data_IF_140041775656
#
_entry.id   IF_140041775656
#
_cell.length_a   1.000
_cell.length_b   1.000
_cell.length_c   1.000
_cell.angle_alpha   90.00
_cell.angle_beta   90.00
_cell.angle_gamma   90.00
#
_symmetry.space_group_name_H-M   'P 1'
#
loop_
_entity.id
_entity.type
_entity.pdbx_description
1 polymer ?
#
# COMPACT_ATOMS: atom_id res chain seq x y z
N UNK A 1 22.08 -22.25 13.69
CA UNK A 1 21.56 -21.71 13.08
C UNK A 1 20.22 -22.46 12.29
N UNK A 2 19.10 -21.76 12.53
CA UNK A 2 17.90 -22.51 11.89
C UNK A 2 16.93 -21.40 10.79
N UNK A 3 16.57 -22.38 10.31
CA UNK A 3 15.52 -21.06 9.35
C UNK A 3 14.13 -21.80 9.95
N UNK A 4 13.36 -20.11 9.83
CA UNK A 4 11.91 -20.29 10.63
C UNK A 4 11.26 -19.84 9.37
N UNK A 5 9.85 -20.18 9.91
CA UNK A 5 8.74 -19.41 8.50
C UNK A 5 8.85 -17.85 8.79
N UNK A 6 8.52 -17.07 8.12
CA UNK A 6 8.47 -15.75 7.86
C UNK A 6 7.19 -14.88 6.86
N UNK A 7 6.56 -13.91 7.15
CA UNK A 7 6.61 -13.06 6.32
C UNK A 7 7.44 -12.43 5.73
N UNK A 8 7.50 -12.09 4.40
CA UNK A 8 8.79 -11.33 4.28
C UNK A 8 8.18 -10.11 3.09
N UNK A 9 8.79 -8.74 3.48
CA UNK A 9 8.54 -7.39 2.64
C UNK A 9 9.79 -7.07 1.99
N UNK A 10 9.75 -6.51 0.31
CA UNK A 10 11.17 -6.02 0.26
C UNK A 10 10.80 -4.99 -0.55
N UNK A 11 11.21 -3.77 -0.56
CA UNK A 11 10.85 -2.79 -1.46
C UNK A 11 12.02 -2.09 -1.62
N UNK A 12 12.21 -1.29 -2.63
CA UNK A 12 12.90 -0.48 -3.41
C UNK A 12 12.27 1.06 -3.22
N UNK A 13 13.25 2.23 -3.00
CA UNK A 13 12.63 3.68 -2.43
C UNK A 13 13.11 4.07 -4.26
N UNK A 14 11.66 4.55 -5.25
CA UNK A 14 12.14 4.86 -6.69
C UNK A 14 12.51 6.59 -6.33
N UNK A 15 13.48 6.57 -7.43
CA UNK A 15 13.82 8.13 -7.44
C UNK A 15 14.81 8.44 -6.88
N UNK A 16 15.77 7.38 -6.03
CA UNK A 16 16.61 7.96 -4.49
C UNK A 16 18.15 8.24 -5.23
N UNK A 17 18.05 7.60 -6.18
CA UNK A 17 19.64 8.22 -7.27
C UNK A 17 20.28 9.16 -7.61
N UNK A 18 18.87 10.32 -7.07
CA UNK A 18 19.18 11.79 -7.04
C UNK A 18 19.87 12.22 -6.11
N UNK A 19 19.05 11.58 -4.43
CA UNK A 19 19.95 11.76 -3.42
C UNK A 19 21.52 11.17 -3.32
N UNK A 20 21.81 10.12 -4.01
CA UNK A 20 23.41 9.66 -3.69
C UNK A 20 24.36 10.39 -4.68
N UNK A 21 23.89 10.92 -5.91
CA UNK A 21 24.51 11.65 -7.28
C UNK A 21 25.65 12.55 -6.55
N UNK A 22 25.11 13.53 -5.82
CA UNK A 22 25.66 14.49 -5.99
C UNK A 22 26.25 15.33 -4.35
N UNK A 23 25.93 14.89 -3.35
CA UNK A 23 25.79 14.87 -1.53
C UNK A 23 25.64 14.15 -0.98
N UNK A 24 26.84 13.58 -0.57
CA UNK A 24 27.22 12.66 1.08
C UNK A 24 26.17 13.16 1.96
N UNK A 25 26.15 13.94 2.32
CA UNK A 25 25.48 14.79 3.44
C UNK A 25 23.59 14.35 3.05
N UNK A 26 22.90 15.07 2.10
CA UNK A 26 22.14 14.54 1.36
C UNK A 26 21.56 13.15 1.40
N UNK A 27 22.48 12.23 0.76
CA UNK A 27 22.20 11.03 1.05
C UNK A 27 22.21 10.20 2.40
N UNK A 28 22.92 10.67 3.31
CA UNK A 28 22.78 9.62 4.96
C UNK A 28 21.78 11.02 5.47
N UNK A 29 21.26 11.81 5.05
CA UNK A 29 20.02 12.78 5.27
C UNK A 29 18.49 11.76 4.99
N UNK A 30 18.75 11.27 3.83
CA UNK A 30 17.77 10.61 2.96
C UNK A 30 17.71 9.27 4.06
N UNK A 31 18.75 8.51 4.20
CA UNK A 31 18.83 6.78 5.10
C UNK A 31 18.11 7.04 6.29
N UNK A 32 18.51 8.23 6.91
CA UNK A 32 17.92 8.57 8.27
C UNK A 32 16.12 9.28 8.43
N UNK A 33 16.14 9.33 7.42
CA UNK A 33 14.73 9.97 6.97
C UNK A 33 13.78 8.42 6.99
N UNK A 34 14.34 7.94 5.85
CA UNK A 34 13.72 6.66 5.94
C UNK A 34 13.88 5.62 6.73
N UNK A 35 14.34 5.83 7.63
CA UNK A 35 14.86 5.01 9.05
C UNK A 35 13.82 5.37 10.03
N UNK A 36 13.91 6.94 9.58
CA UNK A 36 12.57 7.42 10.57
C UNK A 36 10.76 7.29 10.66
N UNK A 37 10.73 7.21 8.94
CA UNK A 37 9.71 6.67 8.53
C UNK A 37 9.30 5.40 8.95
N UNK A 38 10.12 4.33 8.30
CA UNK A 38 10.12 2.30 9.18
C UNK A 38 9.82 2.51 10.47
N UNK A 39 9.72 3.29 11.33
CA UNK A 39 9.98 3.35 12.99
C UNK A 39 8.61 4.65 12.78
N UNK A 40 8.23 5.23 12.56
CA UNK A 40 6.73 5.72 12.62
C UNK A 40 5.97 5.18 12.16
N UNK A 41 5.45 4.42 10.63
CA UNK A 41 5.04 3.64 10.39
C UNK A 41 4.53 1.91 11.13
N UNK A 42 5.59 2.00 11.81
CA UNK A 42 5.77 0.76 12.81
C UNK A 42 4.77 1.17 14.27
N UNK A 43 5.25 2.17 14.64
CA UNK A 43 4.82 2.66 15.58
C UNK A 43 3.03 2.85 15.55
N UNK A 44 2.81 3.93 14.02
CA UNK A 44 1.11 3.81 13.73
C UNK A 44 0.53 2.91 13.91
N UNK A 45 1.18 1.98 13.10
CA UNK A 45 0.05 0.33 12.92
C UNK A 45 -0.09 -0.72 13.95
N UNK A 46 0.90 -0.34 15.09
CA UNK A 46 0.96 -1.04 16.05
C UNK A 46 0.19 -0.54 17.42
N UNK A 47 -0.04 0.56 16.99
CA UNK A 47 -1.24 1.39 17.84
C UNK A 47 -0.25 2.05 19.20
N UNK A 48 1.32 2.16 19.11
CA UNK A 48 1.95 2.54 19.88
C UNK A 48 2.17 4.54 20.19
N UNK A 49 0.71 4.79 19.81
CA UNK A 49 0.29 6.00 20.60
C UNK A 49 0.10 6.40 21.90
N UNK A 50 0.95 6.30 22.62
CA UNK A 50 1.07 7.61 23.99
C UNK A 50 0.01 6.65 25.23
N UNK A 51 -0.69 5.69 24.76
CA UNK A 51 -1.28 5.35 26.41
C UNK A 51 -1.62 4.22 26.96
N UNK A 52 -2.11 3.28 26.12
CA UNK A 52 -1.61 1.86 26.42
C UNK A 52 -0.73 0.77 26.12
N UNK A 53 0.29 0.03 26.43
CA UNK A 53 1.26 -1.16 25.94
C UNK A 53 -0.17 -2.41 25.30
N UNK A 54 0.46 -2.44 24.15
CA UNK A 54 -0.29 -3.49 23.37
C UNK A 54 -0.27 -4.89 23.80
N UNK A 55 -0.24 -5.19 25.20
CA UNK A 55 0.65 -6.51 26.07
C UNK A 55 -0.57 -7.80 25.54
N UNK A 56 -1.76 -7.44 24.48
CA UNK A 56 -2.66 -8.56 24.35
C UNK A 56 -2.66 -8.58 23.18
N UNK A 57 -1.87 -8.19 22.60
CA UNK A 57 -1.39 -9.24 20.60
C UNK A 57 -0.18 -9.32 21.45
N UNK A 58 -0.02 -11.06 20.58
CA UNK A 58 0.71 -11.94 20.84
C UNK A 58 2.17 -11.12 19.82
N UNK A 59 3.70 -11.12 20.84
CA UNK A 59 4.76 -10.31 20.36
C UNK A 59 4.63 -10.44 18.90
N UNK A 60 4.14 -8.78 18.03
CA UNK A 60 4.32 -8.72 16.98
C UNK A 60 5.82 -8.04 16.99
N UNK A 61 6.96 -8.70 17.11
CA UNK A 61 8.19 -8.23 16.73
C UNK A 61 8.37 -8.16 15.38
N UNK A 62 8.14 -7.05 14.19
CA UNK A 62 8.51 -6.70 13.25
C UNK A 62 9.74 -6.30 13.07
N UNK A 63 10.81 -6.70 12.55
CA UNK A 63 12.21 -6.63 12.33
C UNK A 63 12.41 -5.96 11.09
N UNK A 64 13.10 -4.61 10.78
CA UNK A 64 14.04 -4.39 9.55
C UNK A 64 15.28 -4.40 9.40
N UNK A 65 15.78 -4.87 8.19
CA UNK A 65 16.95 -4.13 7.52
C UNK A 65 16.85 -3.40 6.69
N UNK A 66 17.82 -2.26 6.39
CA UNK A 66 17.65 -0.83 5.60
C UNK A 66 19.34 -1.28 4.71
N UNK A 67 19.07 -1.27 3.22
CA UNK A 67 20.52 -1.38 2.34
C UNK A 67 20.49 -0.61 1.41
N UNK A 68 20.96 0.35 1.42
CA UNK A 68 21.16 1.99 1.01
C UNK A 68 19.93 2.11 0.17
N UNK A 69 18.66 2.24 -0.73
CA UNK A 69 17.30 2.50 -0.94
C UNK A 69 16.45 1.44 -0.60
N UNK A 70 16.70 0.15 -0.16
CA UNK A 70 16.24 -0.91 -0.14
C UNK A 70 15.98 -1.13 1.60
N UNK A 71 14.07 -1.48 1.59
CA UNK A 71 14.11 -1.90 2.92
C UNK A 71 13.44 -3.17 3.33
N UNK A 72 14.01 -4.43 3.79
CA UNK A 72 13.41 -5.51 3.90
C UNK A 72 12.76 -5.59 5.38
N UNK A 73 11.35 -5.66 5.53
CA UNK A 73 10.61 -5.97 6.72
C UNK A 73 10.50 -7.57 7.10
N UNK A 74 10.29 -8.45 8.21
CA UNK A 74 10.00 -9.63 8.28
C UNK A 74 9.12 -9.60 9.87
N UNK A 75 8.62 -10.37 9.89
CA UNK A 75 8.08 -11.02 10.68
C UNK A 75 7.83 -12.32 10.87
N UNK A 76 8.08 -13.59 12.11
CA UNK A 76 8.37 -14.36 12.11
C UNK A 76 6.60 -15.11 12.42
N UNK A 77 6.31 -16.15 11.26
CA UNK A 77 5.05 -17.18 11.98
C UNK A 77 5.20 -17.63 12.57
N UNK A 78 4.16 -17.96 13.58
CA UNK A 78 3.82 -18.48 14.87
C UNK A 78 2.62 -19.28 15.00
N UNK A 79 2.51 -20.23 15.35
CA UNK A 79 1.43 -21.19 16.14
C UNK A 79 0.08 -20.17 17.12
N UNK A 80 0.16 -19.34 16.41
CA UNK A 80 -0.82 -18.19 17.72
C UNK A 80 -2.02 -18.33 16.64
N UNK A 81 -3.06 -18.25 17.66
CA UNK A 81 -4.88 -18.87 17.11
C UNK A 81 -4.92 -17.00 16.37
N UNK A 82 -4.11 -16.00 16.95
CA UNK A 82 -4.42 -14.84 16.04
C UNK A 82 -3.24 -14.30 14.99
N UNK A 83 -2.58 -15.54 14.59
CA UNK A 83 -1.81 -15.58 13.78
C UNK A 83 -2.15 -14.77 12.29
N UNK A 84 -3.66 -14.75 11.79
CA UNK A 84 -4.35 -13.80 10.85
C UNK A 84 -4.20 -12.90 11.03
N UNK A 85 -4.50 -11.86 12.31
CA UNK A 85 -4.41 -10.45 12.65
C UNK A 85 -2.93 -10.13 13.04
N UNK A 86 -1.73 -10.99 13.00
CA UNK A 86 -0.54 -10.83 12.95
C UNK A 86 -0.25 -10.84 11.53
N UNK A 87 -0.19 -11.16 10.13
CA UNK A 87 -0.09 -11.51 9.13
C UNK A 87 -0.86 -10.09 8.78
N UNK A 88 -2.72 -9.31 9.01
CA UNK A 88 -3.14 -8.62 8.27
C UNK A 88 -2.37 -6.87 8.76
N UNK A 89 -1.93 -6.87 9.85
CA UNK A 89 -1.37 -6.24 10.91
C UNK A 89 0.24 -5.63 10.00
N UNK A 90 1.06 -6.68 9.62
CA UNK A 90 2.20 -6.80 8.42
C UNK A 90 2.20 -6.36 7.55
N UNK A 91 0.96 -6.78 6.88
CA UNK A 91 0.69 -5.87 5.46
C UNK A 91 -0.01 -4.30 5.73
N UNK A 92 -0.48 -3.78 6.43
CA UNK A 92 -0.97 -2.76 6.96
C UNK A 92 0.35 -1.83 7.06
N UNK A 93 1.16 -2.28 8.18
CA UNK A 93 2.37 -1.43 8.80
C UNK A 93 3.06 -0.88 7.46
N UNK A 94 3.34 -1.99 6.03
CA UNK A 94 3.36 -1.79 5.04
C UNK A 94 2.97 -0.57 4.07
N UNK A 95 1.34 -0.72 4.13
CA UNK A 95 0.76 0.25 3.52
C UNK A 95 1.20 1.63 4.21
N UNK A 96 0.98 1.79 5.15
CA UNK A 96 1.50 3.02 6.44
C UNK A 96 2.39 3.80 5.83
N UNK A 97 3.64 2.48 5.79
CA UNK A 97 4.87 3.38 5.21
C UNK A 97 4.66 3.37 3.72
N UNK A 98 3.97 3.02 2.89
CA UNK A 98 4.07 3.55 1.22
C UNK A 98 3.13 4.62 1.18
N UNK A 99 2.34 5.31 2.31
CA UNK A 99 1.46 6.24 2.35
C UNK A 99 2.49 7.38 2.91
N UNK A 100 3.17 7.05 4.34
CA UNK A 100 3.99 7.99 4.91
C UNK A 100 5.27 8.23 3.67
N UNK A 101 6.00 7.38 3.06
CA UNK A 101 6.74 7.66 1.78
C UNK A 101 6.22 8.90 1.00
N UNK A 102 5.45 8.16 -0.01
CA UNK A 102 4.36 8.93 -0.64
C UNK A 102 4.00 10.27 -0.70
N UNK A 103 3.71 10.70 1.05
CA UNK A 103 2.91 11.57 1.11
C UNK A 103 3.38 12.63 1.58
N UNK A 104 4.59 11.89 2.76
CA UNK A 104 5.54 12.16 3.80
C UNK A 104 6.64 13.28 2.58
N UNK A 105 7.31 12.56 1.60
CA UNK A 105 8.23 13.02 0.85
C UNK A 105 8.36 12.93 -0.48
N UNK A 106 6.85 12.81 -1.19
CA UNK A 106 6.76 12.63 -2.40
C UNK A 106 7.86 11.20 -3.43
N UNK A 107 7.97 10.51 -2.45
CA UNK A 107 8.74 9.13 -3.26
C UNK A 107 8.01 7.74 -3.64
N UNK A 108 8.17 6.90 -3.99
CA UNK A 108 7.48 5.80 -4.43
C UNK A 108 8.02 4.97 -4.22
N UNK A 109 7.16 3.88 -3.73
CA UNK A 109 7.68 2.48 -3.56
C UNK A 109 7.48 1.19 -4.36
N UNK A 110 8.44 0.01 -4.92
CA UNK A 110 7.94 -1.27 -5.78
C UNK A 110 8.92 -2.02 -4.34
N UNK A 111 8.09 -3.66 -4.53
CA UNK A 111 8.37 -4.55 -4.23
C UNK A 111 7.60 -5.79 -4.07
N UNK A 112 7.77 -6.46 -2.99
CA UNK A 112 7.22 -7.89 -2.67
C UNK A 112 6.75 -7.97 -1.47
N UNK A 113 6.01 -8.66 -1.22
CA UNK A 113 5.55 -9.77 0.00
C UNK A 113 5.07 -11.06 -0.37
N UNK A 114 6.13 -11.67 0.39
CA UNK A 114 6.17 -13.32 0.72
C UNK A 114 5.49 -14.03 2.04
N UNK A 115 5.67 -15.16 2.09
CA UNK A 115 5.97 -15.71 3.40
C UNK A 115 6.77 -17.41 2.93
N UNK A 116 7.77 -17.47 3.85
CA UNK A 116 8.38 -18.76 3.66
C UNK A 116 9.83 -18.66 4.53
N UNK A 117 10.89 -19.88 3.61
CA UNK A 117 12.10 -19.68 5.41
C UNK A 117 13.10 -19.19 4.86
N UNK A 118 13.01 -18.19 5.83
CA UNK A 118 14.41 -17.33 6.09
C UNK A 118 14.95 -17.44 7.20
N UNK A 119 16.01 -16.47 7.38
CA UNK A 119 17.15 -16.62 8.51
C UNK A 119 17.40 -15.28 8.28
N UNK A 120 17.46 -14.88 10.11
CA UNK A 120 18.18 -13.78 10.54
C UNK A 120 18.60 -13.75 11.51
N UNK A 121 19.81 -13.00 11.80
CA UNK A 121 20.42 -12.63 12.84
C UNK A 121 21.13 -10.85 12.92
N UNK A 122 21.86 -10.30 13.70
CA UNK A 122 22.38 -9.46 13.99
C UNK A 122 23.16 -8.52 12.70
N UNK A 123 23.58 -9.36 12.09
CA UNK A 123 24.29 -8.98 10.56
C UNK A 123 23.82 -10.04 9.36
N UNK A 124 23.49 -10.78 9.52
CA UNK A 124 23.06 -11.42 8.16
C UNK A 124 21.59 -11.90 8.10
N UNK A 125 20.71 -11.65 6.93
CA UNK A 125 19.74 -11.69 6.38
C UNK A 125 20.11 -12.88 5.13
N UNK A 126 19.07 -13.90 5.42
CA UNK A 126 18.95 -14.95 3.92
C UNK A 126 18.06 -15.59 4.01
N UNK A 127 17.77 -16.33 2.55
CA UNK A 127 16.44 -17.27 2.54
C UNK A 127 15.38 -17.63 1.51
N UNK A 128 14.95 -18.69 1.21
CA UNK A 128 14.29 -18.49 -0.13
C UNK A 128 13.15 -17.33 -0.34
N UNK A 129 12.53 -17.25 0.81
CA UNK A 129 11.36 -15.88 0.83
C UNK A 129 11.86 -14.74 0.93
N UNK A 130 13.16 -14.01 1.03
CA UNK A 130 13.85 -13.41 0.48
C UNK A 130 13.87 -12.64 -0.69
N UNK A 131 14.55 -14.22 -1.59
CA UNK A 131 14.67 -13.66 -2.81
C UNK A 131 13.69 -13.78 -3.60
N UNK A 132 12.39 -14.68 -3.16
CA UNK A 132 11.40 -14.48 -3.90
C UNK A 132 10.90 -12.94 -3.74
N UNK A 133 10.71 -12.18 -2.70
CA UNK A 133 10.11 -10.86 -2.22
C UNK A 133 11.10 -9.77 -3.36
N UNK A 134 12.93 -9.99 -3.40
CA UNK A 134 13.39 -9.53 -4.57
C UNK A 134 12.87 -9.69 -6.05
N UNK A 135 12.79 -10.97 -6.30
CA UNK A 135 11.85 -11.52 -7.39
C UNK A 135 10.77 -10.58 -7.94
N UNK A 136 9.95 -10.75 -6.55
CA UNK A 136 8.85 -9.26 -6.92
C UNK A 136 8.65 -8.23 -7.10
N UNK A 137 9.98 -7.74 -6.79
CA UNK A 137 10.39 -6.20 -7.03
C UNK A 137 10.60 -6.05 -8.59
N UNK A 138 11.80 -6.93 -8.80
CA UNK A 138 12.44 -6.65 -9.82
C UNK A 138 11.36 -7.00 -11.12
N UNK A 139 10.55 -8.01 -10.98
CA UNK A 139 9.59 -8.15 -11.58
C UNK A 139 8.56 -6.86 -11.57
N UNK A 140 8.70 -5.81 -10.98
CA UNK A 140 7.64 -4.87 -10.94
C UNK A 140 7.39 -4.16 -11.58
N UNK A 141 6.82 -3.50 -12.60
CA UNK A 141 7.70 -2.45 -13.57
C UNK A 141 6.63 -1.16 -12.62
N UNK A 142 5.33 -1.14 -12.04
CA UNK A 142 4.71 0.20 -11.30
C UNK A 142 5.31 0.21 -9.96
N UNK A 143 4.88 0.96 -9.68
CA UNK A 143 5.23 1.62 -8.20
C UNK A 143 4.04 1.21 -7.10
N UNK A 144 4.25 -0.34 -7.19
CA UNK A 144 3.27 -1.28 -5.97
C UNK A 144 3.97 -2.10 -5.40
N UNK A 145 3.36 -2.36 -4.03
CA UNK A 145 4.29 -3.57 -3.44
C UNK A 145 3.33 -5.13 -3.86
N UNK A 146 3.51 -5.89 -4.28
CA UNK A 146 3.50 -7.11 -5.55
C UNK A 146 3.45 -8.22 -3.77
N UNK A 147 2.27 -8.99 -4.05
CA UNK A 147 1.71 -10.17 -3.41
C UNK A 147 2.10 -10.94 -3.53
N UNK A 148 2.79 -11.98 -3.29
CA UNK A 148 2.72 -13.19 -3.70
C UNK A 148 1.47 -14.24 -3.31
N UNK A 149 1.28 -15.06 -3.64
CA UNK A 149 0.30 -16.48 -3.78
C UNK A 149 0.24 -17.45 -2.30
N UNK A 150 1.72 -17.51 -1.94
CA UNK A 150 2.02 -17.87 -0.68
C UNK A 150 1.39 -17.02 0.68
N UNK A 151 1.10 -15.41 0.70
CA UNK A 151 0.48 -14.82 1.32
C UNK A 151 -1.00 -15.00 1.32
N UNK A 152 -1.71 -15.40 0.05
CA UNK A 152 -3.03 -15.43 -0.53
C UNK A 152 -3.37 -16.78 -0.02
N UNK A 153 -3.03 -18.04 0.16
CA UNK A 153 -2.94 -19.27 0.51
C UNK A 153 -2.61 -18.73 2.39
N UNK A 154 -1.81 -18.02 3.46
CA UNK A 154 -1.90 -18.09 4.26
C UNK A 154 -2.73 -17.37 5.01
N UNK A 155 -3.65 -16.42 4.48
CA UNK A 155 -5.15 -15.98 4.85
C UNK A 155 -5.97 -16.68 4.94
N UNK A 156 -6.18 -17.66 3.88
CA UNK A 156 -7.25 -18.52 3.30
C UNK A 156 -7.01 -19.61 4.49
N UNK A 157 -5.97 -19.95 4.97
CA UNK A 157 -6.22 -21.08 5.15
C UNK A 157 -6.33 -20.81 6.90
N UNK A 158 -5.80 -19.37 6.87
CA UNK A 158 -6.26 -18.96 8.69
C UNK A 158 -7.49 -18.41 8.81
N UNK A 159 -8.07 -17.56 7.67
CA UNK A 159 -9.24 -17.63 7.67
C UNK A 159 -10.21 -18.79 8.55
N UNK A 160 -9.94 -19.67 7.16
CA UNK A 160 -10.83 -21.31 7.83
C UNK A 160 -10.62 -21.64 8.72
N UNK A 161 -9.54 -21.75 9.08
CA UNK A 161 -9.30 -22.41 10.35
C UNK A 161 -9.69 -22.22 11.80
N UNK A 162 -9.59 -21.02 11.99
CA UNK A 162 -9.70 -20.19 13.00
C UNK A 162 -11.73 -19.65 12.96
N UNK A 163 -11.66 -19.94 11.91
CA UNK A 163 -13.50 -19.13 11.92
C UNK A 163 -14.40 -20.39 11.13
N UNK A 164 -14.16 -21.49 11.55
CA UNK A 164 -14.94 -22.73 10.65
C UNK A 164 -16.33 -22.33 10.34
N UNK A 165 -17.26 -21.88 11.68
CA UNK A 165 -18.50 -21.88 11.91
C UNK A 165 -19.18 -20.33 12.03
N UNK A 166 -18.31 -19.08 12.35
CA UNK A 166 -18.63 -17.66 12.52
C UNK A 166 -18.26 -16.80 11.25
N UNK A 167 -19.51 -16.95 10.55
CA UNK A 167 -19.81 -16.33 9.68
C UNK A 167 -19.18 -14.40 9.40
N UNK A 168 -20.13 -14.17 10.63
CA UNK A 168 -19.36 -12.47 10.77
C UNK A 168 -18.46 -12.56 10.76
N UNK A 169 -17.25 -13.12 11.69
CA UNK A 169 -16.29 -13.00 11.78
C UNK A 169 -15.10 -13.14 10.85
N UNK A 170 -15.67 -14.12 9.97
CA UNK A 170 -15.09 -14.59 8.47
C UNK A 170 -15.45 -13.44 7.93
N UNK A 171 -16.48 -13.05 7.36
CA UNK A 171 -16.89 -11.81 6.45
C UNK A 171 -15.95 -10.53 6.81
N UNK A 172 -16.02 -10.03 7.84
CA UNK A 172 -14.98 -9.12 8.41
C UNK A 172 -13.85 -9.14 8.26
N UNK A 173 -13.00 -10.15 8.72
CA UNK A 173 -11.94 -10.37 8.30
C UNK A 173 -11.40 -10.55 6.09
N UNK A 174 -12.53 -10.96 6.26
CA UNK A 174 -12.58 -11.00 4.26
C UNK A 174 -12.54 -9.55 3.81
N UNK A 175 -13.18 -8.48 4.29
CA UNK A 175 -13.57 -7.75 3.96
C UNK A 175 -12.06 -6.72 4.31
N UNK A 176 -11.26 -7.16 5.39
CA UNK A 176 -10.54 -6.34 5.88
C UNK A 176 -9.22 -6.69 4.95
N UNK A 177 -9.18 -8.03 4.40
CA UNK A 177 -8.19 -8.54 3.26
C UNK A 177 -8.33 -7.96 2.19
N UNK A 178 -9.51 -7.57 1.78
CA UNK A 178 -10.02 -7.46 0.48
C UNK A 178 -9.93 -5.47 0.63
N UNK A 179 -9.71 -4.77 1.57
CA UNK A 179 -9.27 -3.68 1.55
C UNK A 179 -8.12 -3.41 1.99
N UNK A 180 -7.07 -4.12 1.85
CA UNK A 180 -5.97 -4.28 1.83
C UNK A 180 -5.25 -4.99 0.79
N UNK A 181 -6.34 -5.77 -0.39
CA UNK A 181 -4.87 -6.53 -0.93
C UNK A 181 -6.29 -6.44 -2.76
N UNK A 182 -5.65 -5.74 -3.57
CA UNK A 182 -6.23 -5.24 -4.88
C UNK A 182 -5.51 -5.84 -5.87
N UNK A 183 -6.40 -6.76 -6.84
CA UNK A 183 -6.06 -7.52 -7.84
C UNK A 183 -6.20 -6.71 -9.65
N UNK A 184 -6.95 -6.07 -9.65
CA UNK A 184 -7.81 -5.57 -11.21
C UNK A 184 -7.20 -4.64 -11.59
N UNK A 185 -6.16 -4.04 -11.63
CA UNK A 185 -5.29 -2.66 -12.48
C UNK A 185 -4.10 -3.59 -13.25
N UNK A 186 -4.11 -3.50 -14.54
CA UNK A 186 -2.87 -3.99 -15.34
C UNK A 186 -2.73 -5.44 -15.79
N UNK A 187 -1.78 -5.77 -14.59
CA UNK A 187 -0.93 -7.38 -15.21
C UNK A 187 -1.99 -8.20 -14.33
N UNK A 188 -3.10 -8.14 -13.86
CA UNK A 188 -3.98 -8.51 -12.63
C UNK A 188 -3.04 -9.18 -11.45
N UNK A 189 -1.80 -8.65 -11.19
CA UNK A 189 -0.89 -9.42 -10.36
C UNK A 189 -1.68 -8.53 -8.73
N UNK A 190 -1.86 -9.67 -7.76
CA UNK A 190 -2.30 -8.89 -6.95
C UNK A 190 -0.80 -7.71 -5.76
N UNK A 191 -1.45 -7.01 -5.38
CA UNK A 191 -0.48 -5.45 -4.67
C UNK A 191 -1.39 -5.09 -3.68
N UNK A 192 -0.59 -4.53 -2.43
CA UNK A 192 -1.05 -4.18 -1.53
C UNK A 192 -1.92 -2.58 -2.39
N UNK A 193 -2.93 -2.31 -1.64
CA UNK A 193 -3.88 -0.97 -1.23
C UNK A 193 -3.26 -0.13 -0.02
N UNK A 194 -2.61 0.92 -1.08
CA UNK A 194 -1.73 1.80 0.29
C UNK A 194 -3.03 3.04 0.38
N UNK A 195 -4.07 3.26 -0.78
CA UNK A 195 -4.71 4.09 -0.82
C UNK A 195 -6.11 3.95 0.22
N UNK A 196 -6.40 2.84 0.89
CA UNK A 196 -7.32 2.02 1.53
C UNK A 196 -6.98 2.50 2.83
N UNK A 197 -8.15 2.36 3.70
CA UNK A 197 -8.03 2.78 5.00
C UNK A 197 -8.45 1.75 5.88
N UNK A 198 -7.85 0.29 6.28
CA UNK A 198 -8.37 -0.74 6.81
C UNK A 198 -9.92 -0.27 8.31
N UNK A 199 -10.55 -0.96 8.04
CA UNK A 199 -11.64 -0.51 9.28
C UNK A 199 -11.22 -0.91 10.23
N UNK A 200 -10.05 -1.68 10.80
CA UNK A 200 -9.46 -2.01 11.84
C UNK A 200 -9.08 -1.41 12.68
N UNK A 201 -8.59 0.09 12.23
CA UNK A 201 -8.44 1.13 13.41
C UNK A 201 -9.13 1.54 14.27
N UNK A 202 -10.24 1.29 13.69
CA UNK A 202 -12.20 1.30 14.52
C UNK A 202 -12.53 0.23 14.83
N UNK A 203 -12.25 -1.26 14.18
CA UNK A 203 -12.50 -2.49 15.09
C UNK A 203 -11.39 -2.82 16.12
N UNK A 204 -10.62 -2.28 16.20
CA UNK A 204 -9.04 -2.68 17.19
C UNK A 204 -9.43 -1.93 18.50
N UNK A 205 -9.94 -0.62 18.55
CA UNK A 205 -10.38 -0.23 20.17
C UNK A 205 -11.25 -0.92 20.62
N UNK A 206 -12.69 -1.32 19.66
CA UNK A 206 -13.79 -2.31 19.81
C UNK A 206 -12.88 -3.58 20.64
N UNK A 207 -12.26 -4.44 19.75
CA UNK A 207 -11.70 -5.76 20.34
C UNK A 207 -10.73 -5.33 21.06
N UNK A 208 -10.20 -4.17 21.59
CA UNK A 208 -9.30 -4.47 22.64
C UNK A 208 -9.50 -3.73 24.27
N UNK A 209 -11.52 -3.29 23.59
CA UNK A 209 -12.13 -3.35 25.26
C UNK A 209 -12.88 -4.55 25.09
N UNK A 210 -12.99 -5.61 25.13
CA UNK A 210 -13.57 -6.86 24.94
C UNK A 210 -14.67 -6.33 23.90
N UNK A 211 -15.04 -5.91 22.64
CA UNK A 211 -15.43 -5.15 21.63
C UNK A 211 -16.51 -5.50 20.54
N UNK A 212 -16.07 -7.15 20.27
CA UNK A 212 -16.88 -8.02 19.89
C UNK A 212 -18.02 -8.37 20.63
N UNK A 213 -17.92 -8.53 21.93
CA UNK A 213 -18.56 -8.24 22.96
C UNK A 213 -19.64 -7.42 23.40
N UNK A 214 -18.96 -6.15 23.37
CA UNK A 214 -19.40 -4.91 23.51
C UNK A 214 -20.42 -4.83 22.21
N UNK A 215 -19.64 -5.15 20.92
CA UNK A 215 -20.87 -4.41 19.64
C UNK A 215 -21.49 -5.73 19.44
N UNK A 216 -21.56 -6.64 20.20
CA UNK A 216 -22.53 -8.03 20.02
C UNK A 216 -23.98 -7.62 21.21
N UNK A 217 -23.01 -7.28 22.08
CA UNK A 217 -23.97 -6.58 23.86
C UNK A 217 -25.11 -5.37 23.09
N UNK A 218 -24.42 -4.04 22.18
CA UNK A 218 -24.82 -2.94 21.86
C UNK A 218 -26.04 -3.28 21.00
N UNK A 219 -25.36 -4.45 20.35
CA UNK A 219 -26.36 -4.94 18.58
C UNK A 219 -28.00 -5.19 19.91
N UNK A 220 -27.71 -6.87 20.66
CA UNK A 220 -28.38 -7.07 21.06
C UNK A 220 -29.20 -6.55 22.11
N UNK A 221 -28.57 -5.16 22.97
CA UNK A 221 -28.89 -4.60 24.53
C UNK A 221 -29.85 -2.75 23.76
N UNK A 222 -29.07 -2.43 22.83
CA UNK A 222 -29.08 -0.95 22.07
C UNK A 222 -29.14 -0.96 20.59
N UNK A 223 -29.72 -1.75 20.18
CA UNK A 223 -29.37 -1.47 18.39
C UNK A 223 -29.61 -0.19 17.99
N UNK A 224 -29.77 0.67 18.78
CA UNK A 224 -29.97 2.28 17.80
C UNK A 224 -28.58 2.73 18.25
N UNK A 225 -27.96 2.77 19.15
CA UNK A 225 -26.47 2.71 19.66
C UNK A 225 -25.47 1.99 18.89
N UNK A 226 -26.18 0.87 18.58
CA UNK A 226 -24.85 -0.05 17.39
C UNK A 226 -25.22 0.80 16.47
N UNK A 227 -26.31 1.05 15.60
CA UNK A 227 -26.36 1.42 14.06
C UNK A 227 -26.08 2.51 13.82
N UNK A 228 -26.08 3.73 15.16
CA UNK A 228 -24.85 5.02 15.56
C UNK A 228 -23.77 5.18 15.54
N UNK A 229 -22.92 3.77 16.09
CA UNK A 229 -21.65 3.92 16.28
C UNK A 229 -21.15 3.06 15.00
N UNK A 230 -21.72 2.04 14.16
CA UNK A 230 -21.45 1.99 13.23
C UNK A 230 -20.78 2.65 11.99
N UNK A 231 -22.51 3.65 12.18
CA UNK A 231 -21.96 5.15 11.30
C UNK A 231 -21.37 6.02 11.05
N UNK A 232 -20.74 6.59 12.22
CA UNK A 232 -20.27 6.55 13.06
C UNK A 232 -18.58 6.37 12.07
N UNK A 233 -18.13 5.20 12.69
CA UNK A 233 -17.04 3.96 12.15
C UNK A 233 -17.01 4.59 10.73
N UNK A 234 -18.31 4.20 9.61
CA UNK A 234 -17.89 4.25 8.28
C UNK A 234 -18.17 5.59 7.81
N UNK A 235 -18.33 6.44 8.29
CA UNK A 235 -18.78 8.32 8.12
C UNK A 235 -16.73 8.38 8.16
N UNK A 236 -15.95 8.23 9.23
CA UNK A 236 -14.94 8.71 9.30
C UNK A 236 -13.60 7.99 8.75
N UNK A 237 -14.12 6.28 8.00
CA UNK A 237 -13.66 5.56 7.17
C UNK A 237 -13.27 6.32 5.84
N UNK A 238 -14.77 6.50 5.25
CA UNK A 238 -14.61 7.24 3.92
C UNK A 238 -14.29 8.58 4.23
N UNK A 239 -14.52 9.42 5.26
CA UNK A 239 -13.03 10.41 5.16
C UNK A 239 -11.90 10.74 4.75
N UNK A 240 -11.13 9.43 5.79
CA UNK A 240 -10.06 9.26 5.76
C UNK A 240 -9.55 8.46 3.94
N UNK A 241 -10.07 7.86 3.75
CA UNK A 241 -10.61 6.96 2.12
C UNK A 241 -10.07 8.58 1.08
N UNK A 242 -11.55 9.53 1.65
CA UNK A 242 -10.89 10.91 0.64
C UNK A 242 -9.68 11.09 1.33
N UNK A 243 -9.73 12.00 2.39
CA UNK A 243 -8.36 12.65 2.65
C UNK A 243 -6.97 12.09 1.92
N UNK A 244 -6.77 10.51 2.09
CA UNK A 244 -5.94 10.14 1.44
C UNK A 244 -5.76 10.10 -0.22
N UNK A 245 -7.27 10.03 -0.90
CA UNK A 245 -7.35 9.87 -2.50
C UNK A 245 -7.22 11.70 -2.86
N UNK A 246 -7.30 12.62 -2.09
CA UNK A 246 -7.75 14.19 -2.29
C UNK A 246 -5.52 14.64 -2.58
N UNK A 247 -5.02 14.05 -1.59
CA UNK A 247 -3.12 13.91 -1.09
C UNK A 247 -2.69 13.15 -2.52
N UNK A 248 -3.36 12.18 -3.21
CA UNK A 248 -2.43 11.24 -3.85
C UNK A 248 -3.00 12.14 -5.49
N UNK A 249 -3.58 12.97 -5.95
CA UNK A 249 -4.52 13.60 -6.34
C UNK A 249 -3.59 14.74 -6.68
N UNK A 250 -3.73 15.81 -5.32
CA UNK A 250 -2.23 16.69 -5.31
C UNK A 250 -1.02 16.17 -5.70
N UNK A 251 -0.45 14.83 -5.51
CA UNK A 251 1.04 14.45 -5.46
C UNK A 251 0.94 14.25 -7.13
N UNK A 252 -0.30 13.71 -7.61
CA UNK A 252 -0.09 13.25 -8.90
C UNK A 252 -0.10 14.20 -10.21
N UNK A 253 -0.78 15.76 -10.16
CA UNK A 253 -0.72 16.72 -10.55
C UNK A 253 0.71 17.35 -10.27
N UNK A 254 1.01 17.07 -9.43
CA UNK A 254 2.67 17.69 -9.00
C UNK A 254 3.71 17.17 -9.69
N UNK A 255 3.06 15.71 -9.55
CA UNK A 255 4.42 15.07 -10.33
C UNK A 255 4.08 14.71 -12.00
N UNK A 256 3.16 14.46 -12.94
CA UNK A 256 2.70 14.71 -13.85
C UNK A 256 3.49 15.70 -14.42
N UNK A 257 2.70 17.12 -14.31
CA UNK A 257 3.34 18.10 -14.54
C UNK A 257 4.94 18.53 -14.48
N UNK A 258 5.75 17.71 -13.35
CA UNK A 258 7.06 17.86 -13.41
C UNK A 258 7.94 16.85 -14.34
N UNK A 259 7.68 16.01 -14.64
CA UNK A 259 7.93 14.58 -15.05
C UNK A 259 7.12 13.71 -16.27
N UNK A 260 5.95 14.53 -16.84
CA UNK A 260 5.59 13.66 -17.66
C UNK A 260 4.88 14.70 -19.05
N UNK A 261 5.50 15.97 -18.81
CA UNK A 261 4.92 16.99 -20.17
C UNK A 261 5.55 17.06 -21.12
N UNK A 262 5.59 17.72 -22.07
CA UNK A 262 6.70 17.65 -23.44
C UNK A 262 7.69 18.42 -22.59
N UNK A 263 8.93 17.85 -22.44
CA UNK A 263 10.25 18.02 -22.66
C UNK A 263 10.97 18.12 -23.50
N UNK A 264 11.58 18.84 -23.79
CA UNK A 264 13.02 19.11 -24.27
C UNK A 264 14.33 17.65 -24.13
N UNK A 265 13.50 16.65 -24.10
CA UNK A 265 14.56 15.36 -24.09
C UNK A 265 15.07 15.48 -25.55
N UNK A 266 16.85 15.51 -25.39
CA UNK A 266 16.77 15.07 -26.79
C UNK A 266 16.69 13.86 -27.34
N UNK A 267 15.52 13.50 -28.53
CA UNK A 267 15.27 12.80 -29.45
C UNK A 267 15.98 11.56 -29.91
N UNK A 268 17.33 12.22 -30.06
CA UNK A 268 18.39 11.11 -30.69
C UNK A 268 18.75 10.44 -29.63
N UNK A 269 18.99 10.48 -28.60
CA UNK A 269 19.29 9.80 -26.88
C UNK A 269 18.36 9.05 -26.73
N UNK A 270 18.60 7.42 -27.53
CA UNK A 270 17.51 6.50 -26.93
C UNK A 270 17.40 6.47 -25.46
N UNK A 271 18.60 6.38 -24.81
CA UNK A 271 18.48 6.24 -23.59
C UNK A 271 17.63 7.06 -22.47
N UNK A 272 17.54 8.52 -23.11
CA UNK A 272 16.71 9.67 -22.01
C UNK A 272 15.21 9.18 -22.61
N UNK A 273 14.86 9.05 -23.74
CA UNK A 273 13.70 8.75 -24.38
C UNK A 273 13.53 7.80 -23.80
N UNK A 274 13.95 6.67 -23.67
CA UNK A 274 13.53 5.41 -22.77
C UNK A 274 13.27 5.46 -21.48
N UNK A 275 13.68 5.87 -20.67
CA UNK A 275 14.01 6.48 -19.46
C UNK A 275 12.68 7.58 -18.92
N UNK A 276 12.19 8.60 -19.97
CA UNK A 276 11.04 9.06 -19.82
C UNK A 276 10.15 8.39 -20.10
N UNK A 277 9.76 7.45 -20.97
CA UNK A 277 8.63 6.64 -21.44
C UNK A 277 8.23 5.62 -20.06
N UNK A 278 9.63 5.18 -19.32
CA UNK A 278 9.28 4.28 -18.16
C UNK A 278 8.82 5.57 -17.04
N UNK A 279 9.18 6.40 -16.82
CA UNK A 279 8.30 7.54 -15.80
C UNK A 279 7.14 7.78 -16.02
N UNK A 280 6.82 8.08 -17.62
CA UNK A 280 5.36 8.42 -18.09
C UNK A 280 4.64 7.42 -17.69
N UNK A 281 4.91 5.89 -17.85
CA UNK A 281 4.13 4.60 -18.08
C UNK A 281 3.49 4.14 -16.37
N UNK A 282 4.50 5.11 -15.32
CA UNK A 282 4.75 4.52 -13.95
C UNK A 282 3.09 5.74 -13.44
N UNK A 283 3.50 6.41 -13.60
CA UNK A 283 1.91 8.06 -13.39
C UNK A 283 0.95 7.89 -14.17
N UNK A 284 1.12 7.07 -15.54
CA UNK A 284 -0.11 6.50 -16.41
C UNK A 284 -0.98 5.44 -15.09
N UNK A 285 -0.16 4.53 -14.69
CA UNK A 285 -0.31 3.26 -13.91
C UNK A 285 -1.06 4.12 -12.59
N UNK A 286 -0.50 4.68 -11.93
CA UNK A 286 -0.97 5.49 -10.78
C UNK A 286 -2.09 6.47 -11.05
N UNK A 287 -2.10 7.20 -12.23
CA UNK A 287 -3.65 7.73 -12.81
C UNK A 287 -4.83 6.76 -12.24
N UNK A 288 -4.66 5.64 -13.56
CA UNK A 288 -5.74 4.95 -13.43
C UNK A 288 -5.66 3.85 -11.87
N UNK A 289 -5.06 3.75 -11.25
CA UNK A 289 -5.44 3.24 -10.23
C UNK A 289 -5.70 4.21 -8.80
N UNK A 290 -5.61 5.50 -8.77
CA UNK A 290 -5.94 6.50 -8.35
C UNK A 290 -7.43 6.75 -8.94
N UNK A 291 -7.69 6.29 -10.14
CA UNK A 291 -9.37 7.29 -10.51
C UNK A 291 -10.30 5.61 -10.34
N UNK A 292 -9.40 4.49 -10.38
CA UNK A 292 -10.33 3.61 -9.59
C UNK A 292 -10.31 3.21 -8.45
N UNK A 293 -9.71 3.82 -7.65
CA UNK A 293 -10.10 4.08 -6.13
C UNK A 293 -11.37 5.28 -6.21
N UNK A 294 -11.24 6.28 -6.84
CA UNK A 294 -11.95 7.31 -6.37
C UNK A 294 -13.73 6.71 -7.16
N UNK A 295 -13.80 5.65 -8.62
CA UNK A 295 -14.89 5.27 -8.66
C UNK A 295 -15.37 4.32 -7.72
N UNK A 296 -14.36 3.65 -7.20
CA UNK A 296 -15.06 2.62 -6.15
C UNK A 296 -15.62 3.35 -4.68
N UNK A 297 -15.01 4.26 -3.98
CA UNK A 297 -15.72 5.17 -3.31
C UNK A 297 -16.96 6.09 -3.48
N UNK A 298 -16.71 6.49 -4.82
CA UNK A 298 -18.01 7.75 -5.52
C UNK A 298 -17.29 8.98 -5.32
N UNK A 299 -16.34 9.39 -5.04
CA UNK A 299 -15.52 10.48 -5.12
C UNK A 299 -15.06 11.33 -6.31
N UNK A 300 -16.43 11.53 -6.83
CA UNK A 300 -15.95 12.35 -8.23
C UNK A 300 -14.84 13.30 -8.09
N UNK A 301 -14.91 14.22 -6.87
CA UNK A 301 -13.81 15.82 -6.54
C UNK A 301 -12.62 15.19 -6.58
N UNK A 302 -12.10 14.36 -6.49
CA UNK A 302 -10.73 13.46 -6.09
C UNK A 302 -10.39 12.72 -7.23
N UNK A 303 -10.82 12.71 -8.69
CA UNK A 303 -10.59 12.36 -10.14
C UNK A 303 -8.98 13.14 -10.69
N UNK A 304 -8.55 12.39 -11.25
CA UNK A 304 -7.04 12.78 -11.82
C UNK A 304 -7.85 12.81 -13.75
N UNK A 305 -7.75 14.41 -14.05
CA UNK A 305 -7.93 14.11 -15.92
C UNK A 305 -6.62 14.48 -16.12
N UNK A 306 -6.32 13.52 -17.16
CA UNK A 306 -5.10 13.78 -18.11
C UNK A 306 -5.17 12.76 -19.32
N UNK A 307 -4.95 13.50 -20.13
CA UNK A 307 -4.52 13.14 -21.63
C UNK A 307 -3.37 12.11 -21.64
N UNK A 308 -3.25 10.96 -22.20
CA UNK A 308 -2.00 10.28 -22.64
C UNK A 308 -2.23 10.17 -23.70
N UNK A 309 -1.23 10.54 -24.40
CA UNK A 309 -0.54 10.47 -25.56
C UNK A 309 0.53 9.58 -26.27
N UNK A 310 0.72 9.06 -27.16
CA UNK A 310 2.14 8.15 -27.48
C UNK A 310 2.15 8.47 -28.98
N UNK A 311 3.14 8.89 -29.04
CA UNK A 311 3.18 9.39 -30.43
C UNK A 311 4.29 8.25 -31.24
N UNK A 312 3.70 7.93 -32.16
CA UNK A 312 4.21 6.54 -33.01
C UNK A 312 5.59 6.60 -33.31
N UNK A 313 6.09 8.11 -34.35
CA UNK A 313 6.86 8.44 -35.03
C UNK A 313 7.73 8.85 -34.17
N UNK A 314 7.58 9.77 -33.16
CA UNK A 314 8.66 10.40 -32.37
C UNK A 314 9.19 9.12 -31.18
N UNK A 315 8.21 7.91 -30.96
CA UNK A 315 8.41 6.99 -29.92
C UNK A 315 7.98 7.66 -28.57
N UNK A 316 7.66 8.72 -28.73
CA UNK A 316 7.41 9.65 -27.26
C UNK A 316 5.90 9.25 -26.42
N UNK A 317 6.06 8.76 -25.32
CA UNK A 317 5.11 8.97 -24.67
C UNK A 317 5.03 10.46 -23.20
N UNK A 318 4.02 11.23 -23.23
CA UNK A 318 3.74 11.88 -22.72
C UNK A 318 2.15 12.53 -22.13
N UNK A 319 1.90 12.85 -20.89
CA UNK A 319 0.94 13.31 -19.95
C UNK A 319 0.65 14.71 -20.05
N UNK A 320 -0.72 15.26 -20.63
CA UNK A 320 -0.95 16.63 -19.91
C UNK A 320 -2.23 16.51 -19.05
N UNK A 321 -2.14 17.50 -18.24
CA UNK A 321 -3.29 17.06 -17.16
C UNK A 321 -4.69 18.44 -17.95
N UNK A 322 -5.62 17.74 -17.68
CA UNK A 322 -6.67 18.21 -18.01
C UNK A 322 -7.63 19.10 -17.01
N UNK A 323 -8.47 20.05 -17.88
CA UNK A 323 -9.39 21.10 -16.72
C UNK A 323 -10.63 19.93 -16.38
N UNK A 324 -11.21 19.84 -15.42
CA UNK A 324 -12.28 18.63 -14.53
C UNK A 324 -13.25 19.66 -16.26
N UNK A 325 -14.29 18.37 -16.92
CA UNK A 325 -15.05 18.86 -17.45
C UNK A 325 -15.92 19.74 -16.63
N UNK A 326 -16.39 20.46 -17.34
CA UNK A 326 -17.72 21.66 -17.06
C UNK A 326 -18.91 20.63 -16.73
N UNK A 327 -19.40 20.87 -15.29
CA UNK A 327 -20.20 19.83 -14.66
C UNK A 327 -21.63 20.12 -16.05
N UNK A 328 -21.69 19.01 -16.62
CA UNK A 328 -22.63 18.93 -17.60
C UNK A 328 -22.24 17.60 -18.39
N UNK A 329 -23.16 16.64 -17.27
CA UNK A 329 -23.27 14.78 -18.01
C UNK A 329 -22.18 14.12 -17.69
N UNK A 330 -22.24 13.05 -16.76
CA UNK A 330 -21.36 11.62 -16.51
C UNK A 330 -20.55 11.96 -17.69
N UNK A 331 -19.37 12.02 -17.43
CA UNK A 331 -18.28 12.07 -18.25
C UNK A 331 -18.25 10.48 -18.13
N UNK A 332 -18.32 10.07 -19.49
CA UNK A 332 -17.96 8.35 -19.63
C UNK A 332 -16.85 8.18 -19.14
N UNK A 333 -16.93 7.26 -18.16
CA UNK A 333 -15.34 6.66 -17.74
C UNK A 333 -15.32 5.29 -18.64
N UNK A 334 -14.81 5.94 -19.78
CA UNK A 334 -14.57 5.06 -21.31
C UNK A 334 -12.59 4.61 -20.61
N UNK A 335 -12.15 5.49 -20.02
CA UNK A 335 -10.62 4.95 -20.25
C UNK A 335 -10.16 4.01 -19.55
N UNK A 336 -11.18 3.14 -18.48
CA UNK A 336 -11.60 2.20 -18.65
C UNK A 336 -11.87 0.74 -19.29
N UNK A 337 -12.08 0.58 -20.15
CA UNK A 337 -12.86 -0.21 -20.94
C UNK A 337 -11.97 -0.18 -22.41
N UNK A 338 -10.95 0.17 -22.86
CA UNK A 338 -10.23 0.03 -24.24
C UNK A 338 -8.84 -0.30 -23.99
N UNK A 339 -8.48 -0.77 -22.85
CA UNK A 339 -7.10 -1.04 -22.61
C UNK A 339 -7.39 -2.40 -21.34
N UNK A 340 -7.74 -3.05 -20.85
CA UNK A 340 -8.50 -4.11 -20.21
C UNK A 340 -8.16 -5.39 -21.02
#
# INVERSE_FOLDING_TARGET
>A
MEFGEYYIAYFDVLGCKSYFADDDNAALSFLYQLKGMVACSLKAALGINNSRPLNTLPEMKIEYRLFSDNVALYLKITDSPLEIIRLLTFLQVIAELQREVLFGHALLLRGGVTAGKFYSDETLIMGPALIEAVNLEETGIYPRILIDNSIDKAVSALINNLFPNDFLTKDGMLAWVESLVFGAVGDKKPFLNYLSVPELEKVYPVLKNGGMEVLERLEKDSPEEYERTRTAISSDVKKQIHDNLARHQKFLYGSIQKYCGYSDVNKDDKNAVALKNKIIRKYKWLAVFHNYMCGLNKFEDCLVFVKYTYDPITLDDYMEILDPPEKSGVADVQFLKKDA
#
